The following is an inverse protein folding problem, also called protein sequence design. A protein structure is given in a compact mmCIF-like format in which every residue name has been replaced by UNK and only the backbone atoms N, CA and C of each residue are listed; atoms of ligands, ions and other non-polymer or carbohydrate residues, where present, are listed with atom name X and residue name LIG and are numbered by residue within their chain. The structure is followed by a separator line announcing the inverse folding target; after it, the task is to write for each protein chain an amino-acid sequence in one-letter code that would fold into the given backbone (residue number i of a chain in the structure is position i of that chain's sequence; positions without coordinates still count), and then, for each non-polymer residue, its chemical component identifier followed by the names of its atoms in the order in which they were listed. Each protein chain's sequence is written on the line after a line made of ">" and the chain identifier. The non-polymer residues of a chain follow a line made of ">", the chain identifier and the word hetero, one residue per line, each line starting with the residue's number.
data_IF_441552514413
#
_entry.id   IF_441552514413
#
_cell.length_a   1.000
_cell.length_b   1.000
_cell.length_c   1.000
_cell.angle_alpha   90.00
_cell.angle_beta   90.00
_cell.angle_gamma   90.00
#
_symmetry.space_group_name_H-M   'P 1'
#
loop_
_entity.id
_entity.type
_entity.pdbx_description
1 polymer ?
#
# COMPACT_ATOMS: atom_id res chain seq x y z
N UNK A 1 13.56 -8.31 10.62
CA UNK A 1 12.80 -7.12 10.80
C UNK A 1 12.98 -6.12 10.55
N UNK A 2 14.02 -5.64 9.99
CA UNK A 2 14.35 -3.70 9.46
C UNK A 2 14.26 -3.73 8.46
N UNK A 3 13.58 -4.60 7.51
CA UNK A 3 12.71 -4.19 5.93
C UNK A 3 11.25 -4.37 6.23
N UNK A 4 10.72 -4.94 7.22
CA UNK A 4 8.86 -4.50 7.64
C UNK A 4 9.36 -3.57 8.51
N UNK A 5 9.91 -3.22 9.48
CA UNK A 5 9.98 -1.33 9.81
C UNK A 5 9.89 -0.89 9.35
N UNK A 6 10.91 -0.79 8.42
CA UNK A 6 11.21 0.54 7.22
C UNK A 6 9.86 0.44 6.01
N UNK A 7 9.45 -1.00 5.69
CA UNK A 7 8.43 -1.04 4.87
C UNK A 7 7.12 -0.05 5.58
N UNK A 8 6.87 -0.67 6.66
CA UNK A 8 6.12 -0.28 7.94
C UNK A 8 5.59 1.71 7.73
N UNK A 9 6.58 2.30 7.94
CA UNK A 9 7.36 3.92 8.14
C UNK A 9 7.12 4.39 7.08
N UNK A 10 7.76 3.99 5.82
CA UNK A 10 7.62 4.44 4.36
C UNK A 10 5.83 4.46 4.19
N UNK A 11 5.45 3.32 4.04
CA UNK A 11 4.02 2.99 3.94
C UNK A 11 2.91 4.09 4.58
N UNK A 12 3.20 4.15 5.91
CA UNK A 12 2.41 5.00 6.87
C UNK A 12 2.36 6.11 6.09
N UNK A 13 3.75 6.59 5.62
CA UNK A 13 4.05 8.51 6.12
C UNK A 13 3.61 8.39 4.30
N UNK A 14 3.59 7.47 3.54
CA UNK A 14 3.22 8.06 1.74
C UNK A 14 1.82 7.71 1.35
N UNK A 15 1.28 6.72 2.48
CA UNK A 15 -0.34 6.64 2.44
C UNK A 15 -0.68 7.58 3.11
N UNK A 16 -0.53 7.94 4.07
CA UNK A 16 -1.61 9.26 4.87
C UNK A 16 -1.36 10.80 3.83
N UNK A 17 0.04 11.35 2.96
CA UNK A 17 0.38 12.09 2.16
C UNK A 17 -0.85 12.00 1.24
N UNK A 18 -0.81 10.69 0.83
CA UNK A 18 -1.68 10.56 -0.87
C UNK A 18 -3.39 10.31 0.07
N UNK A 19 -3.64 9.97 0.95
CA UNK A 19 -5.14 10.00 1.05
C UNK A 19 -5.33 11.34 1.72
N UNK A 20 -4.76 12.28 2.80
CA UNK A 20 -4.79 13.40 3.02
C UNK A 20 -5.04 14.48 2.09
N UNK A 21 -4.17 14.52 0.57
CA UNK A 21 -4.12 15.38 0.14
C UNK A 21 -4.39 15.26 -1.32
N UNK A 22 -4.69 13.79 -1.59
CA UNK A 22 -4.39 13.81 -2.96
C UNK A 22 -6.55 12.87 -3.15
N UNK A 23 -6.25 11.60 -2.69
CA UNK A 23 -7.53 10.69 -3.26
C UNK A 23 -8.69 10.83 -1.88
N UNK A 24 -8.31 11.53 -1.05
CA UNK A 24 -9.37 11.78 0.09
C UNK A 24 -10.07 12.36 -0.43
N UNK A 25 -9.60 13.97 -1.05
CA UNK A 25 -10.76 14.92 -1.59
C UNK A 25 -11.14 14.64 -2.95
N UNK A 26 -10.82 13.88 -3.75
CA UNK A 26 -11.62 12.72 -4.66
C UNK A 26 -12.73 12.40 -4.34
N UNK A 27 -12.66 11.35 -3.17
CA UNK A 27 -12.97 10.30 -2.62
C UNK A 27 -14.86 11.08 -1.75
N UNK A 28 -14.17 11.74 -1.45
CA UNK A 28 -15.64 12.56 -0.34
C UNK A 28 -16.22 13.24 -0.83
N UNK A 29 -16.25 13.39 -2.45
CA UNK A 29 -17.27 13.57 -3.61
C UNK A 29 -18.53 12.57 -3.60
N UNK A 30 -18.08 10.96 -2.69
CA UNK A 30 -19.00 10.27 -2.89
C UNK A 30 -19.03 9.44 -1.79
N UNK A 31 -19.89 9.37 -1.13
CA UNK A 31 -20.16 9.23 0.33
C UNK A 31 -20.70 7.99 0.88
N UNK A 32 -20.31 7.24 1.42
CA UNK A 32 -20.93 5.56 2.55
C UNK A 32 -21.06 6.15 3.92
N UNK A 33 -22.16 5.06 4.40
CA UNK A 33 -22.47 4.89 5.35
C UNK A 33 -21.45 5.07 6.92
N UNK A 34 -20.40 5.64 6.96
CA UNK A 34 -19.81 6.57 7.92
C UNK A 34 -18.54 5.23 8.55
N UNK A 35 -17.78 5.61 9.26
CA UNK A 35 -16.50 4.70 9.72
C UNK A 35 -16.92 3.91 10.96
N UNK A 36 -16.21 2.68 11.39
CA UNK A 36 -15.99 2.19 12.65
C UNK A 36 -14.91 2.31 13.73
N UNK A 37 -14.34 2.93 13.36
CA UNK A 37 -12.98 3.49 13.65
C UNK A 37 -12.49 4.98 13.51
N UNK A 38 -11.50 6.05 14.52
CA UNK A 38 -10.85 7.09 13.79
C UNK A 38 -9.95 7.15 12.56
N UNK A 39 -10.14 7.83 11.47
CA UNK A 39 -8.95 7.93 10.51
C UNK A 39 -7.62 7.30 10.95
N UNK A 40 -7.23 7.70 11.63
CA UNK A 40 -5.72 7.71 12.04
C UNK A 40 -5.39 6.20 12.70
N UNK A 41 -6.29 5.18 13.00
CA UNK A 41 -6.38 4.63 13.95
C UNK A 41 -6.52 3.44 12.66
N UNK A 42 -7.63 3.75 11.65
CA UNK A 42 -7.97 2.47 10.56
C UNK A 42 -6.62 2.31 9.66
N UNK A 43 -5.72 3.31 9.40
CA UNK A 43 -4.81 3.98 8.96
C UNK A 43 -3.74 2.90 9.60
N UNK A 44 -3.35 3.14 10.75
CA UNK A 44 -2.18 2.39 11.22
C UNK A 44 -2.28 0.65 11.46
N UNK A 45 -4.20 -0.01 11.76
CA UNK A 45 -3.99 -1.49 11.41
C UNK A 45 -4.37 -1.65 10.23
N UNK A 46 -4.72 -1.51 8.84
CA UNK A 46 -4.20 -1.56 7.51
C UNK A 46 -3.40 -1.78 7.38
N UNK A 47 -2.19 -0.38 7.76
CA UNK A 47 -1.14 -0.57 7.12
C UNK A 47 -0.27 -1.65 7.96
N UNK A 48 -0.37 -2.13 8.80
CA UNK A 48 0.18 -3.61 9.60
C UNK A 48 -0.25 -4.72 8.69
N UNK A 49 -1.22 -4.51 8.39
CA UNK A 49 -1.93 -5.81 8.08
C UNK A 49 -1.40 -5.88 6.69
N UNK A 50 -1.31 -4.93 5.82
CA UNK A 50 -1.15 -4.78 4.79
C UNK A 50 0.40 -5.10 4.20
N UNK A 51 1.39 -4.54 5.34
CA UNK A 51 3.08 -5.02 5.62
C UNK A 51 3.17 -6.38 5.33
N UNK A 52 2.38 -7.03 6.26
CA UNK A 52 3.15 -8.11 6.93
C UNK A 52 2.08 -9.54 5.58
N UNK A 53 0.87 -8.91 5.31
CA UNK A 53 0.71 -9.74 3.85
C UNK A 53 1.43 -9.66 2.93
N UNK A 54 2.20 -8.06 2.65
CA UNK A 54 2.96 -8.50 1.58
C UNK A 54 4.46 -8.62 1.78
N UNK A 55 4.60 -8.96 2.83
CA UNK A 55 5.97 -9.58 3.30
C UNK A 55 5.71 -11.13 3.19
N UNK A 56 4.33 -11.74 3.47
CA UNK A 56 4.33 -12.72 2.73
C UNK A 56 4.14 -13.12 1.16
N UNK A 57 3.45 -12.49 0.75
CA UNK A 57 3.50 -12.09 -0.97
C UNK A 57 4.95 -12.40 -1.00
N UNK A 58 6.09 -11.29 -0.30
CA UNK A 58 7.70 -11.22 -0.80
C UNK A 58 8.86 -12.63 -0.44
N UNK A 59 7.94 -13.50 0.55
CA UNK A 59 8.53 -14.70 0.78
C UNK A 59 8.14 -15.43 -0.45
N UNK A 60 7.03 -15.39 -1.16
CA UNK A 60 6.54 -16.66 -1.57
C UNK A 60 7.27 -16.46 -3.18
N UNK A 61 7.26 -14.89 -3.69
CA UNK A 61 8.02 -14.35 -5.21
C UNK A 61 9.56 -14.16 -5.26
N UNK A 62 9.97 -13.89 -4.05
CA UNK A 62 11.31 -13.65 -3.81
C UNK A 62 12.23 -12.28 -4.35
N UNK A 63 11.22 -11.49 -5.09
CA UNK A 63 11.36 -9.96 -5.50
C UNK A 63 10.31 -9.24 -5.17
N UNK A 64 10.82 -7.22 -3.92
CA UNK A 64 10.31 -6.89 -3.36
C UNK A 64 9.34 -6.26 -4.10
N UNK A 65 9.80 -5.58 -5.09
CA UNK A 65 9.13 -4.19 -6.14
C UNK A 65 8.00 -5.26 -6.80
N UNK A 66 8.45 -6.37 -7.32
CA UNK A 66 7.87 -7.39 -7.99
C UNK A 66 6.54 -7.92 -6.89
N UNK A 67 6.73 -8.47 -6.02
CA UNK A 67 6.03 -8.44 -4.99
C UNK A 67 4.65 -7.26 -4.84
N UNK A 68 4.91 -6.29 -4.90
CA UNK A 68 4.59 -4.59 -4.41
C UNK A 68 3.59 -4.91 -5.32
N UNK A 69 4.35 -4.54 -6.69
CA UNK A 69 3.24 -4.74 -7.87
C UNK A 69 2.28 -5.54 -8.17
N UNK A 70 2.70 -6.88 -7.59
CA UNK A 70 1.40 -7.85 -7.30
C UNK A 70 0.39 -7.64 -6.37
N UNK A 71 0.81 -6.92 -5.85
CA UNK A 71 0.01 -6.53 -4.37
C UNK A 71 -0.80 -5.23 -5.06
N UNK A 72 -0.53 -4.26 -5.31
CA UNK A 72 -1.48 -2.96 -5.96
C UNK A 72 -1.84 -3.49 -7.42
N UNK A 73 -1.50 -4.43 -8.12
CA UNK A 73 -2.50 -4.97 -9.27
C UNK A 73 -3.49 -5.67 -9.19
N UNK A 74 -3.69 -5.80 -7.86
CA UNK A 74 -4.64 -7.15 -7.06
C UNK A 74 -5.94 -6.05 -6.61
N UNK A 75 -5.31 -5.48 -6.06
CA UNK A 75 -6.37 -4.07 -5.18
C UNK A 75 -6.95 -3.35 -6.49
N UNK A 76 -6.08 -3.12 -7.10
CA UNK A 76 -7.10 -2.11 -8.60
C UNK A 76 -7.65 -2.42 -9.25
N UNK A 77 -7.60 -4.01 -9.32
CA UNK A 77 -8.75 -4.89 -10.00
C UNK A 77 -9.71 -5.30 -9.41
N UNK A 78 -9.57 -5.42 -8.17
CA UNK A 78 -11.16 -5.55 -7.11
C UNK A 78 -11.67 -3.69 -7.07
N UNK A 79 -10.91 -2.76 -6.56
CA UNK A 79 -10.88 -1.69 -5.72
C UNK A 79 -11.74 -0.18 -6.80
N UNK A 80 -10.45 -0.22 -7.83
CA UNK A 80 -11.13 0.42 -9.40
C UNK A 80 -11.54 -0.24 -10.56
N UNK A 81 -11.37 -1.40 -10.74
CA UNK A 81 -12.32 -1.87 -11.67
C UNK A 81 -13.31 -2.42 -11.37
N UNK A 82 -13.31 -3.56 -10.75
CA UNK A 82 -14.99 -4.23 -10.01
C UNK A 82 -15.82 -3.25 -9.08
N UNK A 83 -15.38 -1.92 -8.48
CA UNK A 83 -16.18 -1.48 -8.30
C UNK A 83 -16.51 -0.27 -8.91
N UNK A 84 -16.04 -0.24 -9.80
CA UNK A 84 -16.22 0.93 -11.14
C UNK A 84 -17.57 0.29 -11.92
N UNK A 85 -17.14 -0.84 -12.23
CA UNK A 85 -18.06 -2.44 -13.25
C UNK A 85 -19.15 -2.32 -12.73
N UNK A 86 -19.33 -2.53 -11.12
CA UNK A 86 -20.65 -2.92 -10.51
C UNK A 86 -21.48 -1.49 -10.08
N UNK A 87 -20.47 -0.45 -10.30
CA UNK A 87 -21.23 1.06 -9.87
C UNK A 87 -21.44 1.47 -8.52
N UNK A 88 -20.47 0.83 -7.55
CA UNK A 88 -20.31 0.98 -6.11
C UNK A 88 -19.42 2.08 -6.09
N UNK A 89 -18.21 2.79 -7.65
CA UNK A 89 -17.46 3.25 -7.11
C UNK A 89 -17.33 4.33 -8.47
N UNK A 90 -17.39 5.39 -8.36
CA UNK A 90 -16.77 6.78 -9.32
C UNK A 90 -15.93 6.57 -10.06
N UNK A 91 -15.66 6.70 -11.40
CA UNK A 91 -14.25 6.76 -12.38
C UNK A 91 -13.11 7.25 -12.03
N UNK A 92 -13.19 8.67 -11.48
CA UNK A 92 -12.31 9.17 -11.24
C UNK A 92 -11.79 8.91 -9.85
N UNK A 93 -12.70 8.72 -9.06
CA UNK A 93 -12.22 7.84 -7.48
C UNK A 93 -11.08 6.91 -8.01
N UNK A 94 -11.55 6.07 -8.75
CA UNK A 94 -10.85 4.57 -9.37
C UNK A 94 -9.42 5.39 -10.13
N UNK A 95 -9.43 6.25 -10.76
CA UNK A 95 -8.35 6.92 -11.37
C UNK A 95 -7.48 7.46 -10.76
N UNK A 96 -7.72 8.12 -9.22
CA UNK A 96 -6.62 8.17 -8.18
C UNK A 96 -6.62 7.55 -7.35
N UNK A 97 -7.42 6.58 -7.50
CA UNK A 97 -7.05 5.03 -6.00
C UNK A 97 -5.83 4.38 -7.26
N UNK A 98 -6.13 3.88 -8.20
CA UNK A 98 -5.07 3.23 -9.10
C UNK A 98 -3.79 3.83 -8.93
N UNK A 99 -3.35 5.23 -8.96
CA UNK A 99 -2.29 6.30 -8.46
C UNK A 99 -2.15 6.23 -7.01
N UNK A 100 -2.73 6.20 -5.98
CA UNK A 100 -2.22 5.89 -5.31
C UNK A 100 -1.40 4.52 -4.57
N UNK A 101 -2.51 3.38 -5.25
CA UNK A 101 -1.88 2.02 -5.43
C UNK A 101 -0.49 1.90 -5.48
N UNK A 102 -0.09 2.30 -6.91
CA UNK A 102 0.98 1.88 -7.49
C UNK A 102 2.35 2.99 -6.69
N UNK A 103 2.16 4.65 -6.68
CA UNK A 103 3.09 5.12 -5.83
C UNK A 103 3.11 4.01 -4.22
N UNK A 104 1.80 4.14 -3.56
CA UNK A 104 2.14 3.57 -2.49
C UNK A 104 3.23 2.45 -2.25
N UNK A 105 2.42 1.35 -2.82
CA UNK A 105 3.28 0.08 -3.21
C UNK A 105 4.46 0.40 -3.73
N UNK A 106 4.93 1.31 -4.18
CA UNK A 106 6.22 1.63 -5.27
C UNK A 106 6.99 1.89 -4.02
N UNK A 107 6.56 2.59 -3.30
CA UNK A 107 7.49 3.21 -1.89
C UNK A 107 8.08 2.15 -1.22
N UNK A 108 6.97 1.80 -0.72
CA UNK A 108 6.98 0.38 0.01
C UNK A 108 7.85 -0.90 -0.39
N UNK A 109 8.16 -0.75 -1.76
CA UNK A 109 8.70 -2.37 -2.24
C UNK A 109 10.05 -1.52 -2.32
N UNK A 110 10.58 -0.57 -2.57
CA UNK A 110 12.05 -0.17 -2.97
C UNK A 110 12.46 0.23 -1.61
N UNK A 111 11.65 0.39 -0.56
CA UNK A 111 12.42 0.97 1.02
C UNK A 111 12.49 -0.57 1.67
N UNK A 112 11.56 -1.95 1.05
CA UNK A 112 11.32 -2.99 1.89
C UNK A 112 12.69 -3.55 1.05
N UNK A 113 13.03 -3.77 -0.12
CA UNK A 113 13.84 -3.99 -0.63
C UNK A 113 15.44 -3.83 -0.45
N UNK A 114 15.75 -2.34 -0.29
CA UNK A 114 17.15 -1.60 0.22
C UNK A 114 17.34 -2.56 1.22
N UNK A 115 16.72 -2.57 2.48
CA UNK A 115 16.65 -2.54 3.81
C UNK A 115 17.24 -4.52 3.54
N UNK A 116 16.50 -5.05 2.85
CA UNK A 116 16.47 -6.23 2.63
C UNK A 116 17.85 -6.83 2.08
N UNK A 117 18.53 -6.39 1.12
CA UNK A 117 20.12 -6.22 0.67
C UNK A 117 20.72 -5.74 1.36
N UNK A 118 20.68 -4.90 2.25
CA UNK A 118 21.31 -4.52 2.99
C UNK A 118 21.71 -5.73 4.42
N UNK A 119 20.73 -6.61 4.16
CA UNK A 119 21.30 -8.10 5.38
C UNK A 119 21.98 -8.83 5.31
N UNK A 120 22.54 -8.57 3.29
CA UNK A 120 23.40 -9.61 2.44
C UNK A 120 24.85 -8.99 3.12
N UNK A 121 24.64 -7.38 2.97
CA UNK A 121 26.58 -7.22 3.31
C UNK A 121 26.88 -6.99 4.60
N UNK A 122 25.78 -6.94 5.84
CA UNK A 122 26.52 -7.00 7.22
C UNK A 122 27.02 -8.53 7.37
N UNK A 123 26.79 -9.54 6.73
CA UNK A 123 26.93 -10.82 6.81
C UNK A 123 28.43 -11.64 6.90
N UNK A 124 28.93 -10.63 5.99
CA UNK A 124 30.40 -11.20 5.55
C UNK A 124 31.63 -10.53 6.23
N UNK A 125 31.59 -9.97 7.30
CA UNK A 125 32.98 -9.62 8.02
C UNK A 125 33.27 -10.48 9.15
N UNK A 126 33.06 -11.75 8.98
CA UNK A 126 33.68 -12.54 9.48
C UNK A 126 34.57 -13.97 9.06
#
# INVERSE_FOLDING_TARGET
>A
MKPILGALVAGYVINFALINHFFGPILANDAPAGAMVPAWLSLAIVSVLFILFYDWVNQAVGAPVRSAMIVAVSQILILDVYFVLNGTRGIAAAGAGAVLLLVGWGVIGVVYGKLFDGQGAEATDY
#
